data_IF_498465748196
#
_entry.id   IF_498465748196
#
_cell.length_a   1.000
_cell.length_b   1.000
_cell.length_c   1.000
_cell.angle_alpha   90.00
_cell.angle_beta   90.00
_cell.angle_gamma   90.00
#
_symmetry.space_group_name_H-M   'P 1'
#
loop_
_entity.id
_entity.type
_entity.pdbx_description
1 polymer ?
#
# COMPACT_ATOMS: atom_id res chain seq x y z
N UNK A 1 4.75 10.76 -1.21
CA UNK A 1 4.77 8.94 -1.08
C UNK A 1 5.76 8.85 0.32
N UNK A 2 5.07 7.77 0.45
CA UNK A 2 6.72 6.81 1.20
C UNK A 2 6.68 5.59 0.47
N UNK A 3 7.91 5.39 -0.01
CA UNK A 3 8.50 4.35 -0.53
C UNK A 3 9.38 2.80 0.30
N UNK A 4 9.15 1.39 0.08
CA UNK A 4 9.80 0.75 0.98
C UNK A 4 11.71 0.88 0.93
N UNK A 5 11.82 0.16 2.19
CA UNK A 5 12.95 0.61 2.15
C UNK A 5 14.03 -0.03 1.40
N UNK A 6 15.26 -0.17 0.98
CA UNK A 6 15.68 -0.84 0.18
C UNK A 6 16.91 -1.60 0.78
N UNK A 7 16.92 -1.39 1.96
CA UNK A 7 17.68 -2.15 3.16
C UNK A 7 17.97 -1.95 4.17
N UNK A 8 18.36 -2.92 5.47
CA UNK A 8 18.75 -2.00 6.81
C UNK A 8 20.10 -2.57 6.82
N UNK A 9 20.50 -2.61 8.47
CA UNK A 9 22.04 -2.93 8.42
C UNK A 9 21.69 -4.53 8.50
N UNK A 10 21.07 -5.15 8.48
CA UNK A 10 20.96 -6.59 8.40
C UNK A 10 19.83 -7.35 7.51
N UNK A 11 19.27 -6.29 6.51
CA UNK A 11 18.43 -6.92 5.64
C UNK A 11 18.03 -6.09 4.16
N UNK A 12 18.49 -7.01 2.56
CA UNK A 12 18.26 -6.82 1.77
C UNK A 12 16.73 -6.65 1.41
N UNK A 13 15.65 -5.65 1.05
CA UNK A 13 14.13 -6.32 0.29
C UNK A 13 14.52 -6.76 -0.61
N UNK A 14 13.88 -7.93 -0.91
CA UNK A 14 13.74 -8.41 -2.06
C UNK A 14 12.53 -8.07 -2.69
N UNK A 15 11.75 -7.07 -2.89
CA UNK A 15 10.77 -6.72 -3.10
C UNK A 15 9.69 -7.54 -4.03
N UNK A 16 8.87 -9.01 -2.70
CA UNK A 16 8.13 -9.08 -3.03
C UNK A 16 6.44 -8.98 -3.49
N UNK A 17 6.32 -7.87 -2.63
CA UNK A 17 5.71 -6.71 -3.15
C UNK A 17 6.26 -5.42 -3.00
N UNK A 18 5.44 -4.27 -3.85
CA UNK A 18 6.12 -3.32 -3.73
C UNK A 18 5.19 -2.13 -2.90
N UNK A 19 5.01 -1.89 -1.76
CA UNK A 19 3.87 -1.01 -0.99
C UNK A 19 4.23 0.22 -1.39
N UNK A 20 3.32 0.99 -1.12
CA UNK A 20 3.69 2.66 -1.65
C UNK A 20 2.56 2.87 -0.07
N UNK A 21 2.51 3.89 0.78
CA UNK A 21 2.09 4.66 1.53
C UNK A 21 1.62 6.44 1.59
N UNK A 22 0.55 6.81 1.33
CA UNK A 22 -0.03 7.96 0.99
C UNK A 22 0.81 8.96 1.77
N UNK A 23 1.18 9.86 2.12
CA UNK A 23 1.68 10.98 2.75
C UNK A 23 0.82 11.43 3.68
N UNK A 24 0.50 12.25 5.05
CA UNK A 24 -0.09 12.50 5.33
C UNK A 24 -1.05 14.04 4.20
N UNK A 25 -0.40 14.80 3.39
CA UNK A 25 -0.19 16.04 2.64
C UNK A 25 -1.23 15.59 1.44
N UNK A 26 -1.10 14.45 1.08
CA UNK A 26 -2.22 14.15 -0.02
C UNK A 26 -3.96 13.96 0.97
N UNK A 27 -4.78 14.63 -0.38
CA UNK A 27 -6.08 15.05 0.07
C UNK A 27 -6.99 13.57 -0.22
N UNK A 28 -6.52 12.51 -0.61
CA UNK A 28 -7.08 11.09 -0.53
C UNK A 28 -6.65 10.27 -0.39
N UNK A 29 -7.16 9.36 0.46
CA UNK A 29 -6.66 7.90 0.63
C UNK A 29 -6.27 7.35 -0.60
N UNK A 30 -5.97 5.58 0.29
CA UNK A 30 -5.40 4.24 -0.72
C UNK A 30 -6.37 3.97 -1.94
N UNK A 31 -8.00 3.91 -0.92
CA UNK A 31 -8.83 3.99 -2.21
C UNK A 31 -9.05 4.28 -3.30
N UNK A 32 -9.06 5.65 -3.05
CA UNK A 32 -9.38 6.89 -4.04
C UNK A 32 -7.93 6.36 -5.01
N UNK A 33 -6.99 6.25 -4.48
CA UNK A 33 -5.92 6.49 -5.22
C UNK A 33 -5.18 5.23 -6.36
N UNK A 34 -6.10 3.46 -6.01
CA UNK A 34 -6.07 3.07 -6.77
C UNK A 34 -7.17 3.11 -7.63
N UNK A 35 -8.30 3.47 -7.33
CA UNK A 35 -9.27 3.76 -8.34
C UNK A 35 -8.72 4.38 -9.16
N UNK A 36 -8.03 6.26 -9.34
CA UNK A 36 -7.83 6.62 -10.13
C UNK A 36 -6.05 5.90 -10.91
N UNK A 37 -5.49 5.00 -10.58
CA UNK A 37 -4.66 4.12 -11.15
C UNK A 37 -5.55 2.75 -11.66
N UNK A 38 -6.27 2.14 -11.36
CA UNK A 38 -7.42 1.27 -11.78
C UNK A 38 -7.84 2.06 -13.25
N UNK A 39 -8.36 3.41 -13.25
CA UNK A 39 -8.70 4.11 -14.21
C UNK A 39 -8.00 4.07 -15.52
N UNK A 40 -6.60 4.25 -15.39
CA UNK A 40 -5.00 4.82 -16.56
C UNK A 40 -4.54 2.76 -16.46
N UNK A 41 -5.61 1.47 -15.90
CA UNK A 41 -4.90 0.46 -16.42
C UNK A 41 -3.86 -0.38 -15.24
N UNK A 42 -3.35 0.41 -14.41
CA UNK A 42 -2.76 -0.19 -13.30
C UNK A 42 -3.88 -1.11 -12.09
N UNK A 43 -3.23 -2.12 -12.34
CA UNK A 43 -4.00 -2.78 -11.17
C UNK A 43 -3.28 -3.08 -9.65
N UNK A 44 -3.67 -3.19 -9.05
CA UNK A 44 -3.63 -2.43 -7.33
C UNK A 44 -4.21 -3.58 -6.39
N UNK A 45 -3.54 -3.32 -5.23
CA UNK A 45 -4.34 -4.82 -4.36
C UNK A 45 -4.14 -3.30 -3.06
N UNK A 46 -5.08 -3.33 -2.11
CA UNK A 46 -4.76 -2.66 -0.98
C UNK A 46 -3.95 -3.83 0.52
N UNK A 47 -3.50 -2.54 1.34
CA UNK A 47 -2.65 -3.23 2.46
C UNK A 47 -3.52 -4.15 3.28
N UNK A 48 -3.09 -5.23 4.00
CA UNK A 48 -3.96 -5.62 4.76
C UNK A 48 -4.31 -5.34 6.30
N UNK A 49 -5.82 -5.16 6.16
CA UNK A 49 -6.59 -4.47 7.25
C UNK A 49 -6.52 -4.77 8.52
N UNK A 50 -6.15 -4.26 9.31
CA UNK A 50 -5.52 -4.13 11.08
C UNK A 50 -6.21 -5.51 11.10
N UNK A 51 -5.40 -6.27 12.73
CA UNK A 51 -5.99 -7.10 13.17
C UNK A 51 -7.62 -7.09 13.92
N UNK A 52 -6.59 -5.52 15.11
CA UNK A 52 -7.36 -5.22 15.78
C UNK A 52 -9.08 -4.88 15.26
N UNK A 53 -9.13 -4.23 14.17
CA UNK A 53 -10.11 -3.55 13.49
C UNK A 53 -11.11 -5.05 12.49
N UNK A 54 -10.63 -6.29 12.72
CA UNK A 54 -11.42 -7.11 11.89
C UNK A 54 -12.37 -7.60 12.85
N UNK A 55 -13.56 -7.59 12.24
CA UNK A 55 -14.93 -7.83 13.11
C UNK A 55 -14.76 -9.26 13.59
N UNK A 56 -14.49 -10.16 13.32
CA UNK A 56 -14.43 -11.28 13.92
C UNK A 56 -13.43 -11.60 14.83
N UNK A 57 -12.15 -11.09 14.81
CA UNK A 57 -11.16 -10.88 15.81
C UNK A 57 -12.02 -10.28 17.44
N UNK A 58 -12.81 -9.36 16.58
CA UNK A 58 -13.42 -7.89 17.81
C UNK A 58 -14.59 -9.15 18.50
N UNK A 59 -15.59 -9.81 17.72
CA UNK A 59 -16.14 -10.35 18.53
C UNK A 59 -15.92 -11.93 18.99
N UNK A 60 -14.64 -12.39 19.14
CA UNK A 60 -13.85 -13.07 19.81
C UNK A 60 -13.35 -12.18 21.12
N UNK A 61 -13.47 -11.07 21.35
CA UNK A 61 -13.28 -10.48 22.66
C UNK A 61 -11.65 -10.02 22.48
N UNK A 62 -10.96 -10.21 21.46
CA UNK A 62 -9.44 -9.68 21.44
C UNK A 62 -9.28 -7.83 20.73
N UNK A 63 -8.20 -7.55 21.24
CA UNK A 63 -7.91 -6.35 21.09
C UNK A 63 -9.02 -4.99 21.42
N UNK A 64 -9.34 -5.40 22.43
CA UNK A 64 -11.05 -4.22 23.04
C UNK A 64 -9.87 -3.00 23.35
N UNK A 65 -9.09 -2.84 24.23
CA UNK A 65 -8.38 -1.88 24.30
C UNK A 65 -7.20 -1.39 23.25
N UNK A 66 -6.73 -1.81 22.72
CA UNK A 66 -5.78 -1.74 21.60
C UNK A 66 -5.83 -0.83 20.88
N UNK A 67 -4.82 0.08 21.16
CA UNK A 67 -4.80 1.42 20.24
C UNK A 67 -3.69 1.27 19.18
N UNK A 68 -3.89 1.13 17.96
CA UNK A 68 -3.03 0.93 16.96
C UNK A 68 -2.93 1.62 16.12
N UNK A 69 -2.37 3.24 15.97
CA UNK A 69 -2.67 4.28 14.95
C UNK A 69 -2.10 4.30 13.72
N UNK A 70 -1.18 3.58 13.57
CA UNK A 70 -0.10 3.10 12.67
C UNK A 70 -0.27 1.87 11.94
N UNK A 71 -1.13 0.83 12.66
CA UNK A 71 -1.86 -0.31 11.62
C UNK A 71 -3.17 0.54 10.72
N UNK A 72 -4.15 1.19 11.70
CA UNK A 72 -4.69 1.79 11.40
C UNK A 72 -4.56 3.05 9.95
N UNK A 73 -3.68 3.19 9.77
CA UNK A 73 -3.05 4.64 9.00
C UNK A 73 -2.67 3.89 7.69
N UNK A 74 -1.50 2.59 8.03
CA UNK A 74 -1.42 2.12 6.84
C UNK A 74 -2.38 1.17 6.14
N UNK A 75 -3.07 0.91 6.79
CA UNK A 75 -4.39 0.00 5.76
C UNK A 75 -5.36 0.72 5.01
N UNK A 76 -5.47 2.28 5.43
CA UNK A 76 -6.30 3.44 4.63
C UNK A 76 -5.09 4.26 4.01
N UNK A 77 -3.77 3.95 4.36
CA UNK A 77 -3.17 4.90 3.38
C UNK A 77 -2.09 4.12 2.08
N UNK A 78 -1.90 2.96 2.90
CA UNK A 78 -1.47 1.89 2.14
C UNK A 78 -1.99 1.27 0.80
N UNK A 79 -1.00 1.00 0.18
CA UNK A 79 -1.17 -0.40 -1.29
C UNK A 79 -0.31 -0.71 -2.08
N UNK A 80 -0.17 -1.77 -2.98
CA UNK A 80 0.91 -2.43 -3.41
C UNK A 80 0.23 -2.22 -4.90
N UNK A 81 1.50 -1.67 -5.96
CA UNK A 81 1.52 -1.39 -7.34
C UNK A 81 1.54 -3.03 -8.03
N UNK A 82 1.39 -3.21 -9.34
CA UNK A 82 2.45 -4.69 -9.68
C UNK A 82 3.70 -4.54 -9.38
N UNK A 83 3.83 -5.94 -9.49
CA UNK A 83 5.33 -6.59 -9.09
C UNK A 83 5.77 -7.52 -9.51
N UNK A 84 4.76 -8.34 -9.67
CA UNK A 84 4.59 -9.55 -10.80
C UNK A 84 5.56 -9.88 -11.34
N UNK A 85 6.31 -11.22 -11.01
CA UNK A 85 7.54 -11.52 -11.95
C UNK A 85 7.32 -11.46 -13.66
N UNK A 86 6.18 -11.47 -14.17
CA UNK A 86 6.17 -11.64 -15.77
C UNK A 86 5.97 -9.96 -16.21
N UNK A 87 6.35 -9.03 -15.33
CA UNK A 87 6.48 -7.91 -16.10
C UNK A 87 7.76 -7.44 -16.81
N UNK A 88 7.61 -6.81 -17.46
CA UNK A 88 8.20 -6.32 -18.30
C UNK A 88 9.26 -4.69 -17.82
N UNK A 89 10.34 -4.43 -18.11
CA UNK A 89 10.61 -3.29 -18.03
C UNK A 89 10.51 -2.15 -18.08
N UNK A 90 9.56 -2.13 -19.71
CA UNK A 90 8.57 -1.16 -20.06
C UNK A 90 7.48 -0.69 -19.32
N UNK A 91 6.90 -1.93 -19.14
CA UNK A 91 5.65 -2.12 -18.14
C UNK A 91 6.02 -1.15 -16.70
N UNK A 92 6.93 -1.72 -15.96
CA UNK A 92 7.27 -1.08 -14.75
C UNK A 92 7.84 0.48 -14.93
N UNK A 93 8.17 0.93 -15.99
CA UNK A 93 8.75 2.40 -16.12
C UNK A 93 6.97 3.26 -16.64
N UNK A 94 5.99 2.46 -17.48
CA UNK A 94 5.02 2.92 -17.78
C UNK A 94 4.24 2.82 -16.04
N UNK A 95 4.42 2.03 -15.35
CA UNK A 95 3.16 2.27 -13.73
C UNK A 95 3.92 3.14 -13.33
N UNK A 96 5.61 3.48 -12.85
CA UNK A 96 5.84 4.20 -12.34
C UNK A 96 5.80 5.68 -12.56
N UNK A 97 5.43 5.70 -14.19
CA UNK A 97 4.75 6.91 -14.54
C UNK A 97 3.71 7.54 -14.45
N UNK A 98 2.54 6.42 -14.69
CA UNK A 98 1.41 6.57 -14.14
C UNK A 98 1.03 7.02 -12.37
N UNK A 99 1.68 6.55 -11.65
CA UNK A 99 1.77 6.60 -10.28
C UNK A 99 1.99 8.05 -9.92
N UNK A 100 3.50 8.34 -10.65
CA UNK A 100 3.99 9.92 -10.51
C UNK A 100 2.99 10.89 -10.87
N UNK A 101 1.86 10.60 -12.20
CA UNK A 101 0.87 11.18 -12.41
C UNK A 101 -0.08 11.61 -11.24
N UNK A 102 -0.48 10.51 -10.92
CA UNK A 102 -1.84 9.94 -10.51
C UNK A 102 -1.40 10.97 -8.79
N UNK A 103 -0.62 10.37 -8.18
CA UNK A 103 -0.12 11.05 -6.76
C UNK A 103 0.62 12.33 -6.79
N UNK A 104 1.25 13.02 -7.57
CA UNK A 104 1.56 14.49 -7.20
C UNK A 104 0.52 15.29 -6.91
#
# INVERSE_FOLDING_TARGET
>A
IQLPLPETSYARNIYWVYGIVLKDEIDFDAAEAMKRLAAKGVGCRPFFWPMHEQPVLQKMGLFKEADLPIAAKLARRGFYIPSGMALREDQIREVAGIVAEVIR
#
